data_IF_892917957842
#
_entry.id   IF_892917957842
#
_cell.length_a   1.000
_cell.length_b   1.000
_cell.length_c   1.000
_cell.angle_alpha   90.00
_cell.angle_beta   90.00
_cell.angle_gamma   90.00
#
_symmetry.space_group_name_H-M   'P 1'
#
loop_
_entity.id
_entity.type
_entity.pdbx_description
1 polymer ?
#
# COMPACT_ATOMS: atom_id res chain seq x y z
N UNK A 1 18.86 17.13 45.09
CA UNK A 1 18.76 17.38 43.38
C UNK A 1 17.27 17.70 43.08
N UNK A 2 16.83 18.88 42.53
CA UNK A 2 15.71 19.46 42.32
C UNK A 2 15.50 18.86 40.71
N UNK A 3 14.14 18.31 40.68
CA UNK A 3 13.30 17.86 39.20
C UNK A 3 13.24 18.74 38.71
N UNK A 4 13.37 19.81 37.61
CA UNK A 4 13.36 20.81 37.17
C UNK A 4 11.59 20.61 36.35
N UNK A 5 10.70 21.30 37.01
CA UNK A 5 9.09 21.17 36.15
C UNK A 5 8.99 22.08 35.52
N UNK A 6 9.22 21.94 34.41
CA UNK A 6 8.86 22.73 33.09
C UNK A 6 7.45 23.14 33.42
N UNK A 7 7.18 24.11 33.62
CA UNK A 7 5.66 25.09 33.59
C UNK A 7 4.85 24.41 32.26
N UNK A 8 4.24 23.81 31.93
CA UNK A 8 3.06 23.33 30.68
C UNK A 8 2.47 24.01 30.37
N UNK A 9 2.14 25.14 31.54
CA UNK A 9 0.78 25.76 31.34
C UNK A 9 0.09 26.81 30.41
N UNK A 10 1.36 27.52 29.69
CA UNK A 10 1.06 28.52 28.54
C UNK A 10 1.38 28.13 27.23
N UNK A 11 1.72 26.81 26.58
CA UNK A 11 1.69 27.05 24.92
C UNK A 11 0.38 25.97 24.68
N UNK A 12 -0.34 26.82 23.70
CA UNK A 12 -1.67 26.42 23.00
C UNK A 12 -1.05 24.90 22.24
N UNK A 13 -2.36 23.76 22.62
CA UNK A 13 -1.83 22.34 22.29
C UNK A 13 -2.43 22.63 20.85
N UNK A 14 -1.49 22.06 19.88
CA UNK A 14 -1.78 22.33 18.40
C UNK A 14 -1.74 20.50 17.98
N UNK A 15 -2.68 20.43 17.47
CA UNK A 15 -3.03 18.91 17.26
C UNK A 15 -3.02 18.72 15.45
N UNK A 16 -2.78 19.83 14.78
CA UNK A 16 -2.40 19.67 13.53
C UNK A 16 -3.55 18.75 12.61
N UNK A 17 -2.76 18.00 11.56
CA UNK A 17 -4.38 17.00 11.23
C UNK A 17 -4.51 15.69 11.81
N UNK A 18 -4.14 15.70 13.33
CA UNK A 18 -4.77 14.69 14.17
C UNK A 18 -6.10 15.60 14.52
N UNK A 19 -7.09 16.72 14.65
CA UNK A 19 -7.64 17.15 15.36
C UNK A 19 -9.27 16.26 15.69
N UNK A 20 -9.13 15.76 14.61
CA UNK A 20 -10.82 14.91 14.04
C UNK A 20 -10.45 13.76 15.21
N UNK A 21 -9.57 12.98 15.05
CA UNK A 21 -9.09 11.68 15.91
C UNK A 21 -9.17 12.33 17.83
N UNK A 22 -8.48 13.43 17.74
CA UNK A 22 -8.14 14.27 19.27
C UNK A 22 -9.34 14.44 20.04
N UNK A 23 -10.63 15.23 18.59
CA UNK A 23 -12.14 15.57 19.21
C UNK A 23 -12.61 14.07 19.14
N UNK A 24 -12.73 13.27 19.10
CA UNK A 24 -13.21 11.70 19.18
C UNK A 24 -12.59 11.09 20.08
N UNK A 25 -11.48 11.22 20.66
CA UNK A 25 -11.02 10.74 21.60
C UNK A 25 -11.23 11.67 23.02
N UNK A 26 -11.45 12.81 22.98
CA UNK A 26 -11.92 13.91 23.80
C UNK A 26 -13.81 13.80 23.98
N UNK A 27 -13.82 13.09 23.16
CA UNK A 27 -16.21 13.03 23.33
C UNK A 27 -15.80 11.41 24.24
N UNK A 28 -15.09 10.51 23.87
CA UNK A 28 -14.58 9.43 24.58
C UNK A 28 -14.29 9.35 25.96
N UNK A 29 -13.36 10.12 26.21
CA UNK A 29 -12.84 11.06 27.69
C UNK A 29 -13.88 11.28 28.47
N UNK A 30 -14.92 12.21 27.54
CA UNK A 30 -15.96 12.83 28.30
C UNK A 30 -16.99 11.82 29.15
N UNK A 31 -17.21 10.89 28.60
CA UNK A 31 -17.72 9.69 28.89
C UNK A 31 -17.85 8.68 29.24
N UNK A 32 -16.40 8.80 29.38
CA UNK A 32 -15.34 7.92 30.36
C UNK A 32 -13.76 7.84 30.02
N UNK A 33 -13.69 8.81 31.74
CA UNK A 33 -11.97 9.02 31.23
C UNK A 33 -11.02 8.13 31.49
N UNK A 34 -11.80 6.96 31.72
CA UNK A 34 -10.62 5.67 31.63
C UNK A 34 -10.65 5.53 30.21
N UNK A 35 -10.99 5.71 29.24
CA UNK A 35 -11.43 5.11 28.00
C UNK A 35 -10.01 5.67 27.32
N UNK A 36 -9.37 6.14 27.73
CA UNK A 36 -8.04 6.77 26.59
C UNK A 36 -6.98 6.67 27.65
N UNK A 37 -5.33 6.80 27.09
CA UNK A 37 -4.46 6.88 27.70
C UNK A 37 -4.12 7.67 28.88
N UNK A 38 -3.58 7.27 30.03
CA UNK A 38 -3.09 8.27 30.86
C UNK A 38 -2.56 9.44 30.46
N UNK A 39 -1.78 9.50 29.43
CA UNK A 39 -1.10 11.09 29.00
C UNK A 39 -2.44 11.66 28.26
N UNK A 40 -3.07 11.43 27.62
CA UNK A 40 -3.86 12.20 26.89
C UNK A 40 -5.36 12.22 28.19
N UNK A 41 -5.66 11.49 29.42
CA UNK A 41 -6.51 11.73 30.55
C UNK A 41 -5.68 13.06 31.01
N UNK A 42 -4.37 13.42 31.29
CA UNK A 42 -4.11 14.72 32.08
C UNK A 42 -3.70 16.14 31.23
N UNK A 43 -3.60 15.67 29.38
CA UNK A 43 -4.21 16.78 28.71
C UNK A 43 -5.97 17.14 28.52
N UNK A 44 -6.76 15.92 28.59
CA UNK A 44 -8.00 16.31 28.47
C UNK A 44 -8.61 16.81 29.67
N UNK A 45 -8.08 16.66 30.73
CA UNK A 45 -8.07 17.41 31.98
C UNK A 45 -8.14 18.78 32.36
N UNK A 46 -6.73 19.16 31.81
CA UNK A 46 -6.33 20.43 31.44
C UNK A 46 -7.31 21.14 30.73
N UNK A 47 -8.01 20.72 29.61
CA UNK A 47 -8.51 21.20 28.62
C UNK A 47 -9.74 21.79 29.13
N UNK A 48 -10.07 20.54 29.99
CA UNK A 48 -11.66 20.36 30.64
C UNK A 48 -11.83 21.82 31.92
N UNK A 49 -10.90 21.62 32.45
CA UNK A 49 -10.51 22.54 33.43
C UNK A 49 -10.21 23.96 33.15
N UNK A 50 -10.22 24.13 31.78
CA UNK A 50 -9.86 25.78 31.08
C UNK A 50 -8.84 25.80 31.67
N UNK A 51 -7.75 25.37 32.22
CA UNK A 51 -6.39 25.38 31.76
C UNK A 51 -5.36 25.78 30.39
N UNK A 52 -6.11 24.65 29.51
CA UNK A 52 -5.21 25.17 28.39
C UNK A 52 -6.57 25.96 27.25
N UNK A 53 -6.39 26.50 26.81
CA UNK A 53 -7.16 27.02 25.43
C UNK A 53 -6.59 26.23 24.44
N UNK A 54 -7.73 25.45 23.75
CA UNK A 54 -7.55 24.79 22.28
C UNK A 54 -7.53 25.93 21.51
N UNK A 55 -6.97 26.97 20.94
CA UNK A 55 -6.41 27.51 19.87
C UNK A 55 -6.15 27.07 18.67
N UNK A 56 -6.89 26.22 17.74
CA UNK A 56 -6.62 26.04 16.82
C UNK A 56 -6.70 26.98 15.82
N UNK A 57 -4.65 27.60 15.87
CA UNK A 57 -4.84 28.30 14.75
C UNK A 57 -4.54 28.06 13.54
N UNK A 58 -5.84 27.76 13.06
CA UNK A 58 -5.26 28.26 11.35
C UNK A 58 -5.20 29.53 11.43
N UNK A 59 -3.81 29.92 10.70
CA UNK A 59 -3.07 31.18 9.80
C UNK A 59 -4.61 31.57 9.12
N UNK A 60 -5.48 32.08 9.15
CA UNK A 60 -5.98 32.51 8.55
C UNK A 60 -5.43 33.99 8.04
N UNK A 61 -3.92 34.09 7.23
CA UNK A 61 -3.89 34.85 6.47
C UNK A 61 -5.28 35.48 5.12
N UNK A 62 -5.53 36.96 5.71
CA UNK A 62 -6.41 37.74 4.81
C UNK A 62 -7.38 37.17 4.34
N UNK A 63 -8.59 37.94 5.18
CA UNK A 63 -9.89 37.92 4.61
C UNK A 63 -10.90 37.03 4.12
N UNK A 64 -11.50 35.93 4.58
CA UNK A 64 -12.66 34.84 4.36
C UNK A 64 -13.50 34.76 5.97
N UNK A 65 -14.81 34.68 5.40
CA UNK A 65 -16.11 34.75 6.57
C UNK A 65 -15.40 33.04 6.90
N UNK A 66 -15.26 32.61 8.16
CA UNK A 66 -14.65 31.81 9.30
C UNK A 66 -16.09 30.51 8.93
N UNK A 67 -15.48 29.78 8.39
CA UNK A 67 -16.44 28.50 8.65
C UNK A 67 -16.55 27.88 9.81
N UNK A 68 -18.10 27.70 10.59
CA UNK A 68 -18.07 27.31 11.65
C UNK A 68 -17.74 26.46 11.88
N UNK A 69 -17.47 25.84 13.78
CA UNK A 69 -16.68 24.81 13.85
C UNK A 69 -17.48 23.67 13.57
N UNK A 70 -18.82 23.39 13.84
CA UNK A 70 -19.48 21.98 13.23
C UNK A 70 -18.88 21.95 11.68
N UNK A 71 -18.91 23.04 10.49
CA UNK A 71 -18.84 22.62 9.59
C UNK A 71 -17.18 22.19 9.12
N UNK A 72 -16.29 22.69 9.57
CA UNK A 72 -14.96 21.94 10.19
C UNK A 72 -14.93 20.45 10.53
N UNK A 73 -15.50 20.09 11.58
CA UNK A 73 -15.64 18.87 12.19
C UNK A 73 -16.25 17.99 10.50
N UNK A 74 -17.64 18.47 10.11
CA UNK A 74 -18.06 17.69 8.75
C UNK A 74 -17.01 17.33 7.73
N UNK A 75 -16.40 18.75 7.08
CA UNK A 75 -14.98 18.16 6.20
C UNK A 75 -14.28 16.94 6.64
N UNK A 76 -13.75 17.22 7.85
CA UNK A 76 -13.14 16.69 8.72
C UNK A 76 -13.38 14.99 8.67
N UNK A 77 -14.58 14.64 9.29
CA UNK A 77 -14.93 13.41 9.49
C UNK A 77 -15.23 12.86 7.63
N UNK A 78 -15.34 13.98 6.51
CA UNK A 78 -15.38 13.22 5.69
C UNK A 78 -13.91 12.73 4.96
N UNK A 79 -12.80 13.76 5.60
CA UNK A 79 -11.64 13.39 4.67
C UNK A 79 -11.08 12.04 5.45
N UNK A 80 -11.25 11.74 7.00
CA UNK A 80 -11.34 10.73 7.30
C UNK A 80 -11.91 9.09 6.68
N UNK A 81 -13.44 9.33 6.65
CA UNK A 81 -14.14 8.13 5.78
C UNK A 81 -13.17 8.03 4.81
N UNK A 82 -12.94 9.11 3.91
CA UNK A 82 -12.49 9.04 2.71
C UNK A 82 -10.87 8.21 2.61
N UNK A 83 -10.06 8.42 3.71
CA UNK A 83 -8.99 7.44 3.64
C UNK A 83 -9.33 6.43 4.51
N UNK A 84 -10.06 6.12 5.23
CA UNK A 84 -10.70 4.92 5.64
C UNK A 84 -11.14 3.78 4.87
N UNK A 85 -12.05 4.30 4.10
CA UNK A 85 -13.37 3.70 3.13
C UNK A 85 -12.96 3.99 1.88
N UNK A 86 -12.41 5.14 1.19
CA UNK A 86 -11.98 5.64 0.06
C UNK A 86 -12.00 4.29 -1.34
N UNK A 87 -11.19 3.21 -0.24
CA UNK A 87 -10.80 2.00 -1.42
C UNK A 87 -12.32 0.92 -1.54
N UNK A 88 -13.35 1.43 -1.00
CA UNK A 88 -14.27 0.95 -1.38
C UNK A 88 -15.14 1.00 -2.35
N UNK A 89 -14.51 2.20 -2.81
CA UNK A 89 -14.81 3.05 -4.21
C UNK A 89 -14.15 3.22 -5.56
N UNK A 90 -12.97 2.69 -5.00
CA UNK A 90 -11.99 2.15 -5.69
C UNK A 90 -12.47 1.57 -6.66
N UNK A 91 -12.03 2.02 -8.66
CA UNK A 91 -12.56 1.29 -9.50
C UNK A 91 -10.85 0.61 -10.41
N UNK A 92 -11.57 -0.44 -9.68
CA UNK A 92 -10.38 -1.38 -9.66
C UNK A 92 -10.40 -2.97 -10.38
N UNK A 93 -11.77 -2.92 -10.62
CA UNK A 93 -12.49 -4.10 -11.61
C UNK A 93 -12.53 -3.75 -12.65
N UNK A 94 -11.76 -4.30 -13.91
CA UNK A 94 -11.59 -4.24 -15.25
C UNK A 94 -12.93 -4.37 -16.19
N UNK A 95 -13.85 -5.52 -15.35
CA UNK A 95 -14.95 -6.00 -15.95
C UNK A 95 -16.23 -5.47 -14.44
N UNK A 96 -17.26 -5.59 -14.63
CA UNK A 96 -18.02 -5.35 -13.97
C UNK A 96 -18.11 -5.22 -12.61
N UNK A 97 -17.95 -4.06 -11.69
CA UNK A 97 -17.68 -4.38 -10.09
C UNK A 97 -18.78 -4.92 -9.49
N UNK A 98 -18.47 -5.56 -8.91
CA UNK A 98 -19.67 -6.18 -8.00
C UNK A 98 -20.78 -5.12 -6.84
N UNK A 99 -21.10 -5.33 -6.85
CA UNK A 99 -22.72 -4.09 -6.25
C UNK A 99 -22.54 -4.38 -4.97
N UNK A 100 -21.66 -3.02 -4.61
CA UNK A 100 -21.52 -3.21 -2.70
C UNK A 100 -22.87 -2.65 -1.94
N UNK A 101 -23.26 -3.63 -1.42
CA UNK A 101 -24.54 -3.14 -0.45
C UNK A 101 -24.77 -2.19 1.16
N UNK A 102 -23.08 -2.25 1.18
CA UNK A 102 -23.16 -1.28 1.87
C UNK A 102 -21.44 -0.06 2.01
N UNK A 103 -21.85 0.65 1.22
CA UNK A 103 -20.83 1.96 1.14
C UNK A 103 -20.92 2.42 2.37
N UNK A 104 -19.98 3.17 2.91
CA UNK A 104 -20.17 4.50 4.15
C UNK A 104 -20.16 5.36 3.15
N UNK A 105 -20.45 6.45 4.04
CA UNK A 105 -20.81 8.10 3.54
C UNK A 105 -19.34 8.55 3.12
N UNK A 106 -19.35 8.65 1.62
CA UNK A 106 -18.27 9.06 0.97
C UNK A 106 -18.13 10.88 0.57
N UNK A 107 -19.30 10.88 0.27
CA UNK A 107 -19.34 12.33 -0.85
C UNK A 107 -20.16 13.30 0.09
N UNK A 108 -19.90 14.42 -0.38
CA UNK A 108 -20.14 16.22 0.10
C UNK A 108 -21.24 15.72 1.10
N UNK A 109 -22.16 15.68 -0.35
CA UNK A 109 -23.90 15.52 0.26
C UNK A 109 -24.19 15.04 1.60
N UNK A 110 -23.12 13.74 1.77
CA UNK A 110 -23.69 13.20 3.16
C UNK A 110 -23.16 13.61 4.02
N UNK A 111 -22.49 14.72 4.31
CA UNK A 111 -21.48 15.11 5.34
C UNK A 111 -22.76 16.89 5.54
N UNK A 112 -23.81 17.01 4.91
CA UNK A 112 -24.59 18.28 4.60
C UNK A 112 -23.32 19.05 4.43
N UNK A 113 -22.47 19.26 3.19
CA UNK A 113 -21.37 19.83 2.70
C UNK A 113 -22.10 20.23 1.61
N UNK A 114 -21.70 21.14 0.85
CA UNK A 114 -21.51 21.83 -0.33
C UNK A 114 -19.70 22.36 -0.64
N UNK A 115 -20.14 22.34 -2.24
CA UNK A 115 -18.76 23.34 -3.22
C UNK A 115 -18.72 24.63 -2.67
N UNK A 116 -19.35 25.37 -2.55
CA UNK A 116 -19.32 26.83 -2.14
C UNK A 116 -19.01 27.25 -0.28
N UNK A 117 -19.21 26.51 0.12
CA UNK A 117 -18.84 25.89 1.55
C UNK A 117 -17.49 25.45 1.83
N UNK A 118 -16.93 24.55 1.07
CA UNK A 118 -15.64 23.95 0.64
C UNK A 118 -14.61 25.02 -0.13
N UNK A 119 -14.96 25.85 -0.59
CA UNK A 119 -14.00 27.11 -1.63
C UNK A 119 -13.57 28.04 -0.85
N UNK A 120 -14.36 28.43 0.59
CA UNK A 120 -14.42 29.17 1.48
C UNK A 120 -12.95 28.27 2.58
N UNK A 121 -12.99 27.24 2.84
CA UNK A 121 -12.05 26.63 3.75
C UNK A 121 -10.77 26.53 2.76
N UNK A 122 -9.53 27.04 3.68
CA UNK A 122 -8.28 26.19 3.31
C UNK A 122 -8.28 24.60 3.09
N UNK A 123 -7.58 24.83 2.02
CA UNK A 123 -6.61 23.38 1.71
C UNK A 123 -5.99 22.59 2.17
N UNK A 124 -5.68 23.00 3.34
CA UNK A 124 -4.36 22.60 5.00
C UNK A 124 -5.08 21.79 5.55
N UNK A 125 -6.43 21.95 5.64
CA UNK A 125 -7.42 20.93 6.72
C UNK A 125 -7.44 19.40 5.94
N UNK A 126 -7.73 19.23 4.51
CA UNK A 126 -7.55 18.22 3.77
C UNK A 126 -6.48 17.46 4.00
N UNK A 127 -4.88 18.18 3.92
CA UNK A 127 -3.53 18.12 3.84
C UNK A 127 -2.97 18.74 4.62
N UNK A 128 -1.77 19.02 5.12
CA UNK A 128 -0.95 20.15 5.26
C UNK A 128 -0.05 20.37 4.56
N UNK A 129 0.31 19.14 3.64
CA UNK A 129 0.90 19.10 2.30
C UNK A 129 0.04 20.08 1.25
N UNK A 130 -1.07 20.09 1.20
CA UNK A 130 -1.89 20.95 0.07
C UNK A 130 -2.64 22.35 0.08
N UNK A 131 -1.73 23.32 1.38
CA UNK A 131 -1.82 24.18 1.42
C UNK A 131 -0.95 25.54 0.88
N UNK A 132 -0.44 24.40 0.07
CA UNK A 132 0.82 25.34 -1.26
C UNK A 132 0.23 25.14 -2.46
N UNK A 133 -0.56 23.53 -2.40
CA UNK A 133 -0.99 23.61 -3.93
C UNK A 133 -1.94 23.64 -4.06
N UNK A 134 -2.96 23.60 -3.40
CA UNK A 134 -4.88 24.03 -3.73
C UNK A 134 -4.81 25.09 -3.07
N UNK A 135 -6.29 25.80 -3.79
CA UNK A 135 -6.03 27.57 -3.40
C UNK A 135 -7.43 26.78 -2.40
N UNK A 136 -8.34 25.81 -1.79
CA UNK A 136 -9.42 26.01 -1.41
C UNK A 136 -9.52 24.09 -0.94
N UNK A 137 -10.23 23.76 -0.10
CA UNK A 137 -10.60 22.50 0.29
C UNK A 137 -11.07 21.45 -0.68
N UNK A 138 -12.10 22.08 -1.51
CA UNK A 138 -13.20 21.78 -2.39
C UNK A 138 -11.96 21.07 -3.62
N UNK A 139 -11.20 21.83 -4.03
CA UNK A 139 -9.99 20.97 -5.19
C UNK A 139 -9.03 20.46 -4.46
N UNK A 140 -8.56 20.31 -3.45
CA UNK A 140 -8.00 19.31 -2.28
C UNK A 140 -8.98 18.05 -2.69
N UNK A 141 -9.82 18.35 -1.69
CA UNK A 141 -10.75 17.02 -1.59
C UNK A 141 -11.07 16.50 -3.09
N UNK A 142 -11.06 17.20 -4.34
CA UNK A 142 -11.21 16.04 -5.13
C UNK A 142 -10.12 15.51 -5.74
N UNK A 143 -8.91 16.47 -5.06
CA UNK A 143 -7.50 15.45 -5.60
C UNK A 143 -7.56 14.09 -4.90
N UNK A 144 -7.83 14.23 -3.28
CA UNK A 144 -7.41 13.18 -2.39
C UNK A 144 -9.15 12.71 -3.01
N UNK A 145 -10.16 12.26 -3.55
CA UNK A 145 -11.46 11.39 -4.09
C UNK A 145 -10.70 10.81 -5.26
N UNK A 146 -10.21 11.73 -6.48
CA UNK A 146 -9.32 10.93 -7.24
C UNK A 146 -8.00 10.31 -6.73
N UNK A 147 -7.20 9.86 -5.79
CA UNK A 147 -5.91 9.33 -5.21
C UNK A 147 -6.81 7.75 -4.33
N UNK A 148 -8.25 8.18 -3.88
CA UNK A 148 -8.61 7.37 -3.11
C UNK A 148 -9.74 6.16 -3.76
N UNK A 149 -10.24 6.90 -4.56
CA UNK A 149 -11.23 6.09 -5.37
C UNK A 149 -11.25 5.64 -6.71
N UNK A 150 -9.56 5.83 -7.41
CA UNK A 150 -9.33 5.82 -8.31
C UNK A 150 -9.09 4.05 -8.86
N UNK A 151 -7.49 4.24 -9.70
CA UNK A 151 -7.33 2.68 -10.05
C UNK A 151 -6.48 1.61 -9.77
N UNK A 152 -6.58 2.00 -7.95
CA UNK A 152 -5.57 1.65 -7.15
C UNK A 152 -6.19 2.13 -5.72
N UNK A 153 -6.39 0.82 -5.16
CA UNK A 153 -7.30 1.02 -3.45
C UNK A 153 -5.96 0.73 -2.47
N UNK A 154 -6.26 2.17 -1.95
CA UNK A 154 -4.96 1.54 0.00
C UNK A 154 -5.75 1.34 1.02
N UNK A 155 -5.26 0.42 1.52
CA UNK A 155 -5.93 0.13 2.53
C UNK A 155 -4.30 -0.19 3.57
N UNK A 156 -3.94 0.99 4.47
CA UNK A 156 -3.24 1.11 5.45
C UNK A 156 -3.70 1.66 7.13
N UNK A 157 -4.96 1.60 7.44
CA UNK A 157 -5.49 2.29 8.36
C UNK A 157 -5.43 1.24 9.27
N UNK A 158 -5.20 0.07 9.30
CA UNK A 158 -5.24 -0.82 9.88
C UNK A 158 -3.83 -0.99 10.92
N UNK A 159 -2.45 -0.41 10.03
CA UNK A 159 -1.10 -0.53 10.61
C UNK A 159 -1.03 -0.02 11.95
N UNK A 160 -0.75 -0.20 12.92
CA UNK A 160 -1.07 0.17 14.35
C UNK A 160 0.23 0.96 14.64
N UNK A 161 1.12 0.88 13.56
CA UNK A 161 2.44 2.04 13.97
C UNK A 161 1.97 2.99 13.52
N UNK A 162 2.04 4.05 14.35
CA UNK A 162 1.74 5.57 13.70
C UNK A 162 2.50 6.58 13.07
N UNK A 163 3.63 5.78 13.45
CA UNK A 163 5.21 6.91 12.04
C UNK A 163 4.73 6.03 10.91
N UNK A 164 4.82 4.87 10.47
CA UNK A 164 4.75 4.14 9.29
C UNK A 164 2.96 4.88 8.54
N UNK A 165 1.99 4.25 9.27
CA UNK A 165 0.79 5.29 8.96
C UNK A 165 1.00 6.40 8.20
N UNK A 166 1.69 7.52 8.81
CA UNK A 166 1.41 8.96 8.74
C UNK A 166 2.31 8.70 7.61
N UNK A 167 3.68 8.09 7.26
CA UNK A 167 4.54 8.13 6.05
C UNK A 167 3.71 7.47 4.76
N UNK A 168 2.62 6.53 5.26
CA UNK A 168 2.37 5.86 4.02
C UNK A 168 1.55 6.88 3.08
N UNK A 169 0.26 7.63 4.59
CA UNK A 169 -0.66 8.56 4.20
C UNK A 169 0.28 9.85 3.01
N UNK A 170 1.44 10.52 3.71
CA UNK A 170 2.02 11.57 3.49
C UNK A 170 2.12 10.99 2.05
N UNK A 171 2.97 9.48 1.71
CA UNK A 171 3.22 9.07 0.17
C UNK A 171 2.16 9.06 -0.54
N UNK A 172 1.02 8.60 -0.31
CA UNK A 172 -0.25 8.33 -0.83
C UNK A 172 -0.89 9.66 -1.52
N UNK A 173 -0.84 10.72 -0.20
CA UNK A 173 -1.38 11.94 -0.99
C UNK A 173 -0.29 12.98 -1.58
N UNK A 174 0.69 12.94 -1.46
CA UNK A 174 1.84 14.02 -2.20
C UNK A 174 1.44 13.25 -3.87
N UNK A 175 1.16 14.43 -4.72
CA UNK A 175 0.83 14.65 -6.01
C UNK A 175 2.38 13.72 -6.35
N UNK A 176 1.95 12.52 -7.22
CA UNK A 176 3.27 11.65 -7.36
C UNK A 176 3.08 11.54 -9.05
N UNK A 177 4.09 12.65 -9.95
CA UNK A 177 4.37 11.63 -11.28
C UNK A 177 4.72 10.72 -11.62
N UNK A 178 4.63 9.54 -12.25
CA UNK A 178 5.32 8.74 -12.43
C UNK A 178 5.87 9.28 -14.01
N UNK A 179 7.36 9.74 -14.19
CA UNK A 179 7.79 9.97 -15.07
C UNK A 179 9.31 8.46 -15.37
N UNK A 180 8.43 8.15 -16.38
CA UNK A 180 9.14 6.86 -17.12
C UNK A 180 9.41 6.92 -18.11
N UNK A 181 11.00 6.98 -18.17
CA UNK A 181 11.70 7.59 -19.29
C UNK A 181 12.10 6.52 -20.85
N UNK A 182 12.65 7.12 -22.01
CA UNK A 182 12.35 6.20 -22.83
C UNK A 182 12.85 4.92 -22.75
N UNK A 183 13.99 4.63 -22.38
CA UNK A 183 14.44 3.20 -22.06
C UNK A 183 13.83 2.27 -21.07
N UNK A 184 13.55 2.89 -20.03
CA UNK A 184 12.31 2.41 -19.19
C UNK A 184 11.18 1.74 -19.90
N UNK A 185 10.44 2.61 -20.50
CA UNK A 185 9.71 2.03 -21.39
C UNK A 185 9.61 0.77 -22.36
N UNK A 186 11.15 0.99 -23.44
CA UNK A 186 11.07 0.30 -23.80
C UNK A 186 11.59 -1.21 -23.10
N UNK A 187 12.18 -1.25 -22.21
CA UNK A 187 12.55 -2.63 -21.00
C UNK A 187 11.00 -2.96 -20.51
N UNK A 188 10.63 -2.32 -20.04
CA UNK A 188 8.81 -2.57 -20.02
C UNK A 188 8.63 -3.61 -20.96
N UNK A 189 8.38 -2.63 -22.22
CA UNK A 189 7.70 -3.57 -23.20
C UNK A 189 8.67 -4.73 -23.92
N UNK A 190 9.66 -4.67 -23.67
CA UNK A 190 10.67 -6.39 -23.97
C UNK A 190 10.04 -7.34 -22.86
N UNK A 191 10.12 -6.87 -21.58
CA UNK A 191 9.71 -7.49 -20.66
C UNK A 191 8.30 -8.55 -20.48
N UNK A 192 7.12 -7.26 -21.07
CA UNK A 192 6.25 -7.77 -21.61
C UNK A 192 5.60 -8.93 -22.81
N UNK A 193 6.92 -8.38 -23.77
CA UNK A 193 6.88 -8.89 -24.93
C UNK A 193 7.41 -10.72 -24.46
N UNK A 194 8.36 -10.67 -23.87
CA UNK A 194 8.58 -12.29 -23.37
C UNK A 194 7.87 -12.54 -22.48
N UNK A 195 7.25 -12.24 -21.39
CA UNK A 195 6.52 -12.96 -20.57
C UNK A 195 5.02 -13.37 -21.86
N UNK A 196 4.64 -12.62 -22.58
CA UNK A 196 3.37 -12.83 -22.90
C UNK A 196 4.23 -14.51 -24.20
N UNK A 197 5.16 -13.61 -24.87
CA UNK A 197 5.88 -14.83 -25.82
C UNK A 197 5.82 -16.10 -25.32
N UNK A 198 6.60 -16.33 -23.93
CA UNK A 198 6.88 -17.23 -23.01
C UNK A 198 5.62 -17.97 -23.28
N UNK A 199 4.32 -17.69 -22.44
CA UNK A 199 2.92 -17.83 -22.16
C UNK A 199 2.63 -18.87 -23.72
N UNK A 200 2.52 -18.04 -24.84
CA UNK A 200 1.95 -18.25 -25.96
C UNK A 200 3.02 -19.49 -26.31
N UNK A 201 4.08 -19.45 -25.95
CA UNK A 201 4.81 -20.51 -26.43
C UNK A 201 4.22 -21.94 -25.79
N UNK A 202 4.47 -22.08 -24.56
CA UNK A 202 3.71 -22.79 -23.87
C UNK A 202 2.50 -23.25 -24.00
N UNK A 203 1.77 -22.44 -24.59
CA UNK A 203 0.16 -22.85 -24.88
C UNK A 203 0.36 -23.53 -26.48
N UNK A 204 0.67 -22.77 -27.13
CA UNK A 204 1.14 -23.64 -28.52
C UNK A 204 1.26 -25.03 -28.63
N UNK A 205 2.42 -25.22 -27.85
CA UNK A 205 3.56 -26.44 -27.82
C UNK A 205 3.03 -27.51 -26.45
N UNK A 206 2.37 -27.36 -25.60
CA UNK A 206 1.98 -28.37 -24.54
C UNK A 206 0.62 -27.80 -24.26
N UNK A 207 -0.52 -28.44 -25.25
CA UNK A 207 -1.57 -28.39 -25.63
C UNK A 207 -1.83 -29.31 -24.04
N UNK A 208 -3.21 -28.64 -23.53
CA UNK A 208 -3.58 -29.43 -22.64
C UNK A 208 -2.88 -29.77 -21.09
N UNK A 209 -1.55 -29.17 -21.07
CA UNK A 209 -0.92 -29.25 -20.01
C UNK A 209 -0.86 -27.55 -19.41
N UNK A 210 -1.62 -28.37 -17.62
CA UNK A 210 -1.58 -27.18 -16.76
C UNK A 210 -0.39 -26.10 -16.61
N UNK A 211 -0.66 -25.01 -16.90
CA UNK A 211 0.80 -23.90 -16.75
C UNK A 211 -0.14 -23.29 -15.78
N UNK A 212 -0.73 -22.77 -15.11
CA UNK A 212 -1.46 -21.42 -14.51
C UNK A 212 -1.05 -20.05 -14.95
N UNK A 213 -1.23 -20.01 -16.28
CA UNK A 213 -0.96 -18.49 -16.93
C UNK A 213 -0.98 -17.66 -15.97
N UNK A 214 0.26 -16.32 -16.37
CA UNK A 214 -0.15 -15.50 -15.77
C UNK A 214 -0.89 -13.88 -16.28
N UNK A 215 -1.24 -14.74 -17.78
CA UNK A 215 -2.35 -14.27 -18.56
C UNK A 215 -3.33 -12.93 -17.70
N UNK A 216 -3.41 -11.49 -17.80
CA UNK A 216 -4.01 -10.70 -17.11
C UNK A 216 -3.63 -10.02 -15.69
N UNK A 217 -2.56 -10.54 -15.30
CA UNK A 217 -1.61 -9.96 -14.36
C UNK A 217 -0.40 -10.42 -14.69
N UNK A 218 -0.10 -10.25 -16.02
CA UNK A 218 1.58 -9.94 -17.06
C UNK A 218 2.75 -8.97 -16.24
N UNK A 219 2.11 -7.60 -15.85
CA UNK A 219 2.79 -6.95 -14.71
C UNK A 219 2.81 -7.48 -13.56
N UNK A 220 3.03 -8.32 -13.44
CA UNK A 220 3.82 -8.73 -12.19
C UNK A 220 4.89 -8.50 -12.22
N UNK A 221 5.36 -9.59 -13.48
CA UNK A 221 6.73 -9.63 -13.72
C UNK A 221 8.10 -8.32 -13.38
N UNK A 222 7.75 -7.46 -14.47
CA UNK A 222 8.53 -5.98 -14.64
C UNK A 222 8.25 -5.00 -13.23
N UNK A 223 6.51 -5.35 -12.34
CA UNK A 223 6.55 -4.51 -11.19
C UNK A 223 7.57 -5.11 -9.73
N UNK A 224 8.07 -6.74 -9.67
CA UNK A 224 9.13 -7.64 -9.04
C UNK A 224 10.13 -7.33 -9.52
N UNK A 225 10.58 -7.40 -10.77
CA UNK A 225 12.04 -6.32 -11.25
C UNK A 225 12.39 -5.17 -10.69
N UNK A 226 11.46 -4.36 -10.58
CA UNK A 226 11.59 -3.00 -9.95
C UNK A 226 11.53 -3.12 -8.70
N UNK A 227 10.63 -3.87 -8.05
CA UNK A 227 10.95 -3.93 -6.27
C UNK A 227 12.51 -4.46 -6.20
N UNK A 228 12.87 -5.72 -6.36
CA UNK A 228 14.40 -6.00 -6.79
C UNK A 228 15.42 -4.97 -6.55
N UNK A 229 15.12 -4.03 -8.17
CA UNK A 229 16.07 -2.97 -8.20
C UNK A 229 15.86 -2.10 -6.98
N UNK A 230 14.73 -1.53 -7.01
CA UNK A 230 14.53 -0.38 -5.95
C UNK A 230 14.91 -1.22 -4.36
N UNK A 231 14.75 -2.38 -4.05
CA UNK A 231 15.62 -3.21 -2.62
C UNK A 231 17.19 -2.83 -3.01
N UNK A 232 17.55 -3.28 -4.23
CA UNK A 232 18.94 -2.86 -4.23
C UNK A 232 19.81 -1.51 -3.93
N UNK A 233 18.83 -0.72 -4.11
CA UNK A 233 19.36 0.43 -3.74
C UNK A 233 19.20 1.02 -2.51
N UNK A 234 18.05 0.36 -1.50
CA UNK A 234 17.86 0.38 -0.34
C UNK A 234 18.51 -0.67 0.89
N UNK A 235 20.23 -1.53 -0.40
CA UNK A 235 21.06 -2.41 0.47
C UNK A 235 20.09 -3.44 0.82
N UNK A 236 19.16 -3.42 0.37
CA UNK A 236 18.63 -5.09 0.67
C UNK A 236 18.84 -6.13 0.00
N UNK A 237 19.77 -7.17 0.84
CA UNK A 237 19.94 -8.34 0.05
C UNK A 237 19.40 -9.75 0.32
N UNK A 238 18.58 -9.50 0.74
CA UNK A 238 17.59 -10.96 1.44
C UNK A 238 16.13 -10.37 1.04
N UNK A 239 15.80 -11.31 -0.40
CA UNK A 239 14.68 -11.37 -0.60
C UNK A 239 13.67 -12.35 -0.75
N UNK A 240 12.62 -12.43 0.40
CA UNK A 240 11.85 -14.13 0.13
C UNK A 240 10.60 -13.19 -0.81
N UNK A 241 10.06 -14.20 -1.67
CA UNK A 241 8.99 -13.74 -2.59
C UNK A 241 8.08 -15.50 -1.90
N UNK A 242 6.67 -15.03 -1.99
CA UNK A 242 5.66 -15.99 -1.92
C UNK A 242 4.39 -16.02 -2.73
N UNK A 243 4.15 -16.89 -3.45
CA UNK A 243 2.57 -16.74 -4.17
C UNK A 243 2.44 -18.29 -4.89
N UNK A 244 1.33 -18.02 -4.48
CA UNK A 244 0.40 -19.10 -5.46
C UNK A 244 0.96 -19.91 -7.19
N UNK A 245 -0.09 -20.04 -7.63
CA UNK A 245 0.52 -20.76 -9.28
C UNK A 245 0.35 -19.98 -10.04
N UNK A 246 -0.51 -18.73 -10.01
CA UNK A 246 -0.71 -17.67 -11.32
C UNK A 246 0.69 -17.08 -11.41
N UNK A 247 0.72 -17.40 -12.38
CA UNK A 247 1.90 -16.83 -13.02
C UNK A 247 3.63 -17.25 -12.83
N UNK A 248 3.73 -18.36 -11.66
CA UNK A 248 5.12 -18.77 -10.97
C UNK A 248 5.73 -19.15 -12.25
N UNK A 249 5.43 -19.60 -13.29
CA UNK A 249 6.44 -20.53 -13.88
C UNK A 249 7.39 -19.18 -14.60
N UNK A 250 6.53 -17.66 -15.37
CA UNK A 250 7.12 -16.67 -15.87
C UNK A 250 7.87 -16.17 -14.53
N UNK A 251 7.63 -15.90 -12.98
CA UNK A 251 8.03 -15.22 -12.31
C UNK A 251 9.72 -16.39 -12.00
N UNK A 252 9.66 -17.67 -12.29
CA UNK A 252 10.87 -18.67 -12.16
C UNK A 252 11.90 -17.88 -12.91
N UNK A 253 11.18 -17.99 -14.69
CA UNK A 253 11.88 -18.05 -15.52
C UNK A 253 12.55 -16.28 -15.61
N UNK A 254 11.29 -15.39 -15.66
CA UNK A 254 12.09 -13.82 -15.83
C UNK A 254 12.36 -13.47 -14.40
N UNK A 255 12.25 -13.66 -13.65
CA UNK A 255 12.53 -12.90 -11.94
C UNK A 255 13.78 -13.81 -12.09
N UNK A 256 13.88 -15.34 -11.46
CA UNK A 256 14.69 -16.07 -10.69
C UNK A 256 15.64 -16.34 -12.38
N UNK A 257 15.65 -16.01 -13.42
CA UNK A 257 16.31 -16.51 -14.37
C UNK A 257 16.40 -18.01 -14.75
N UNK A 258 15.22 -18.99 -14.31
CA UNK A 258 15.10 -19.81 -14.95
C UNK A 258 15.45 -20.09 -16.15
N UNK A 259 17.00 -20.71 -16.89
CA UNK A 259 16.54 -21.10 -18.24
C UNK A 259 15.39 -21.64 -18.64
N UNK A 260 14.87 -21.37 -20.00
CA UNK A 260 13.96 -21.62 -20.71
C UNK A 260 14.06 -23.17 -21.09
N UNK A 261 14.86 -23.75 -21.39
CA UNK A 261 15.30 -24.86 -21.51
C UNK A 261 15.24 -26.24 -20.62
N UNK A 262 15.48 -25.12 -19.35
CA UNK A 262 14.98 -25.94 -17.70
C UNK A 262 13.63 -26.14 -18.22
N UNK A 263 13.14 -25.14 -17.90
CA UNK A 263 11.28 -24.96 -18.28
C UNK A 263 10.97 -25.91 -19.16
N UNK A 264 11.35 -25.88 -20.16
CA UNK A 264 11.00 -26.94 -21.43
C UNK A 264 11.03 -28.38 -20.80
N UNK A 265 12.38 -28.59 -20.93
CA UNK A 265 12.01 -30.06 -20.43
C UNK A 265 11.98 -30.45 -19.50
N UNK A 266 11.25 -29.62 -18.43
CA UNK A 266 10.15 -30.26 -17.42
C UNK A 266 8.58 -30.85 -17.62
N UNK A 267 8.44 -29.76 -19.20
CA UNK A 267 6.87 -30.09 -19.56
C UNK A 267 7.22 -31.46 -20.65
N UNK A 268 8.44 -31.57 -21.26
CA UNK A 268 8.63 -33.07 -21.67
C UNK A 268 9.38 -33.60 -21.45
N UNK A 269 8.91 -33.82 -19.94
CA UNK A 269 9.02 -34.68 -18.84
C UNK A 269 10.71 -35.64 -18.72
N UNK A 270 11.66 -34.85 -19.11
CA UNK A 270 12.99 -34.97 -19.36
C UNK A 270 13.83 -34.10 -18.45
N UNK A 271 14.95 -34.59 -18.03
CA UNK A 271 16.00 -34.29 -17.07
C UNK A 271 16.35 -33.11 -16.90
N UNK A 272 15.83 -32.08 -16.36
CA UNK A 272 15.94 -30.67 -16.44
C UNK A 272 17.49 -30.28 -15.43
N UNK A 273 17.90 -30.96 -14.54
CA UNK A 273 18.96 -30.81 -14.09
C UNK A 273 20.44 -30.83 -15.15
N UNK A 274 20.61 -30.73 -16.61
CA UNK A 274 21.33 -31.03 -17.35
C UNK A 274 21.38 -29.18 -18.05
N UNK A 275 20.31 -28.62 -17.42
CA UNK A 275 20.51 -26.99 -18.13
C UNK A 275 20.36 -26.06 -16.84
N UNK A 276 21.07 -26.86 -15.53
CA UNK A 276 21.28 -25.91 -14.40
C UNK A 276 22.48 -24.89 -14.96
N UNK A 277 22.54 -23.58 -14.78
CA UNK A 277 23.56 -22.80 -14.53
C UNK A 277 24.85 -23.39 -13.56
N UNK A 278 26.16 -23.31 -14.36
CA UNK A 278 27.17 -24.41 -13.82
C UNK A 278 27.84 -23.32 -12.62
N UNK A 279 27.50 -22.09 -12.55
CA UNK A 279 28.23 -20.75 -11.79
C UNK A 279 27.87 -20.81 -10.21
N UNK A 280 26.45 -21.87 -9.88
CA UNK A 280 25.94 -22.35 -8.92
C UNK A 280 25.03 -20.73 -8.64
N UNK A 281 24.60 -19.94 -9.68
CA UNK A 281 23.71 -18.62 -9.11
C UNK A 281 22.29 -18.99 -8.98
N UNK A 282 22.24 -20.19 -9.74
CA UNK A 282 20.72 -21.25 -9.51
C UNK A 282 20.62 -22.23 -8.76
N UNK A 283 19.56 -21.78 -7.87
CA UNK A 283 19.54 -23.18 -6.83
C UNK A 283 17.87 -23.47 -6.73
N UNK A 284 17.62 -24.70 -7.19
CA UNK A 284 15.91 -25.23 -7.91
C UNK A 284 16.03 -26.02 -6.06
N UNK A 285 14.64 -25.35 -5.28
CA UNK A 285 14.46 -26.33 -4.15
C UNK A 285 13.96 -27.37 -4.38
N UNK A 286 14.19 -28.59 -3.97
CA UNK A 286 13.89 -30.08 -4.04
C UNK A 286 12.34 -30.36 -3.81
N UNK A 287 11.36 -30.52 -4.57
CA UNK A 287 10.10 -30.43 -4.16
C UNK A 287 10.27 -32.46 -3.55
N UNK A 288 9.13 -32.45 -2.99
CA UNK A 288 8.64 -33.93 -2.93
C UNK A 288 8.03 -34.84 -4.23
N UNK A 289 8.94 -36.35 -3.99
CA UNK A 289 8.65 -36.86 -4.81
C UNK A 289 7.05 -36.66 -5.75
N UNK A 290 7.03 -36.28 -6.82
CA UNK A 290 5.69 -36.43 -7.61
C UNK A 290 5.27 -35.01 -7.91
N UNK A 291 6.00 -34.03 -7.26
CA UNK A 291 5.48 -32.43 -6.89
C UNK A 291 5.58 -32.10 -8.53
N UNK A 292 4.43 -31.18 -8.65
CA UNK A 292 4.71 -30.61 -9.90
C UNK A 292 5.24 -29.19 -10.14
N UNK A 293 5.97 -29.22 -11.74
CA UNK A 293 6.73 -27.89 -11.47
C UNK A 293 6.03 -26.29 -11.40
N UNK A 294 4.92 -26.22 -11.12
CA UNK A 294 4.14 -25.16 -10.68
C UNK A 294 4.34 -24.93 -9.22
N UNK A 295 4.55 -26.11 -8.28
CA UNK A 295 4.83 -25.68 -7.03
C UNK A 295 6.29 -25.47 -6.34
N UNK A 296 7.49 -25.79 -7.38
CA UNK A 296 8.75 -25.67 -7.05
C UNK A 296 9.13 -24.42 -7.04
N UNK A 297 9.67 -23.89 -6.06
CA UNK A 297 10.77 -22.79 -5.62
C UNK A 297 12.35 -22.73 -6.32
N UNK A 298 12.78 -21.46 -6.01
CA UNK A 298 14.21 -21.53 -6.03
C UNK A 298 14.96 -20.50 -5.23
N UNK A 299 16.48 -20.20 -5.52
CA UNK A 299 16.59 -19.34 -5.03
C UNK A 299 17.81 -19.13 -6.12
N UNK A 300 17.90 -17.38 -6.22
CA UNK A 300 18.87 -16.71 -7.07
C UNK A 300 20.08 -16.09 -6.19
N UNK A 301 20.95 -15.89 -6.84
CA UNK A 301 22.01 -15.00 -6.18
C UNK A 301 22.73 -14.22 -7.33
N UNK A 302 22.58 -13.26 -7.12
CA UNK A 302 22.50 -12.07 -8.22
C UNK A 302 23.27 -11.02 -7.69
N UNK A 303 24.10 -10.20 -9.00
CA UNK A 303 25.00 -9.13 -8.84
C UNK A 303 24.01 -7.98 -9.52
N UNK A 304 23.03 -8.23 -10.57
CA UNK A 304 22.45 -7.78 -11.74
C UNK A 304 22.25 -5.80 -11.34
N UNK A 305 21.51 -5.81 -10.29
CA UNK A 305 21.26 -4.55 -9.50
C UNK A 305 22.63 -3.59 -8.50
N UNK A 306 23.83 -4.12 -8.64
CA UNK A 306 24.78 -3.70 -8.36
C UNK A 306 25.37 -4.15 -6.84
N UNK A 307 24.65 -4.57 -6.46
CA UNK A 307 25.04 -5.61 -4.92
C UNK A 307 24.16 -6.84 -5.17
N UNK A 308 25.16 -7.67 -4.07
CA UNK A 308 24.92 -9.19 -4.53
C UNK A 308 23.33 -9.42 -3.48
N UNK A 309 22.11 -9.93 -4.28
CA UNK A 309 21.14 -10.17 -3.65
C UNK A 309 20.48 -11.74 -3.75
N UNK A 310 20.31 -11.70 -3.02
CA UNK A 310 19.66 -13.55 -2.78
C UNK A 310 18.08 -13.54 -2.87
N UNK A 311 17.49 -13.80 -3.87
CA UNK A 311 16.31 -13.66 -3.92
C UNK A 311 15.73 -15.32 -4.09
N UNK A 312 14.86 -15.36 -3.18
CA UNK A 312 14.43 -16.72 -3.08
C UNK A 312 12.74 -16.67 -3.29
N UNK A 313 12.27 -17.75 -3.90
CA UNK A 313 10.84 -17.97 -4.61
C UNK A 313 10.40 -19.36 -3.31
N UNK A 314 9.91 -19.22 -2.30
CA UNK A 314 9.33 -20.07 -1.70
C UNK A 314 8.26 -21.60 -2.81
N UNK A 315 8.68 -22.79 -2.54
CA UNK A 315 7.59 -23.50 -2.32
C UNK A 315 6.41 -23.23 -2.04
N UNK A 316 5.42 -23.25 -3.10
CA UNK A 316 4.04 -23.98 -2.82
C UNK A 316 3.39 -24.72 -2.50
N UNK A 317 2.14 -25.35 -1.44
CA UNK A 317 1.22 -26.58 -1.78
C UNK A 317 0.19 -26.18 -2.93
N UNK A 318 -0.12 -27.18 -2.94
CA UNK A 318 -1.54 -27.02 -4.15
C UNK A 318 -2.99 -26.41 -3.37
N UNK A 319 -2.57 -26.09 -2.23
CA UNK A 319 -4.03 -25.58 -1.61
C UNK A 319 -3.75 -24.01 -1.22
N UNK A 320 -4.80 -23.21 -1.33
CA UNK A 320 -4.65 -21.40 -1.50
C UNK A 320 -3.94 -21.39 0.10
N UNK A 321 -4.86 -21.79 0.91
CA UNK A 321 -4.80 -21.31 2.12
C UNK A 321 -3.45 -21.56 2.93
N UNK A 322 -2.70 -22.85 2.66
CA UNK A 322 -0.86 -22.86 2.69
C UNK A 322 -0.30 -21.54 2.30
N UNK A 323 -0.91 -21.37 0.51
CA UNK A 323 0.32 -20.02 0.16
C UNK A 323 -0.30 -18.75 0.86
N UNK A 324 -1.21 -18.46 1.58
CA UNK A 324 -1.30 -16.91 2.47
C UNK A 324 -0.39 -16.71 3.67
N UNK A 325 -0.63 -18.35 4.13
CA UNK A 325 0.45 -18.55 5.60
C UNK A 325 2.24 -17.70 5.51
N UNK A 326 2.64 -17.72 3.98
CA UNK A 326 3.76 -17.27 3.93
C UNK A 326 3.59 -15.41 3.14
N UNK A 327 2.73 -15.28 2.29
CA UNK A 327 2.46 -13.35 2.35
C UNK A 327 1.40 -13.02 3.54
N UNK A 328 0.87 -13.44 4.25
CA UNK A 328 0.16 -12.63 5.14
C UNK A 328 0.40 -13.80 6.65
N UNK A 329 0.34 -12.88 7.73
CA UNK A 329 0.25 -13.70 9.32
C UNK A 329 -1.23 -13.65 9.73
N UNK A 330 -1.47 -14.89 9.82
CA UNK A 330 -2.39 -15.54 10.32
C UNK A 330 -2.86 -14.75 11.54
N UNK A 331 -4.33 -14.97 11.40
CA UNK A 331 -5.11 -14.19 13.23
C UNK A 331 -4.73 -15.07 14.09
N UNK A 332 -4.32 -16.14 13.67
CA UNK A 332 -4.31 -17.32 15.06
C UNK A 332 -2.54 -17.40 15.49
N UNK A 333 -2.23 -16.35 14.66
CA UNK A 333 -0.32 -16.36 14.93
C UNK A 333 -0.27 -15.27 15.93
N UNK A 334 -1.33 -14.27 16.43
CA UNK A 334 -1.50 -13.46 17.30
C UNK A 334 -1.93 -13.86 19.07
N UNK A 335 -1.34 -14.79 19.00
CA UNK A 335 -1.73 -15.31 20.58
C UNK A 335 -0.90 -14.72 21.85
#
# INVERSE_FOLDING_TARGET
MAKDKRDVSEAPVNFGANLGLMLDLYDDYLQDPTSVSDDLQVLFSTIKNGEAQVKAKFTTDGSGTSADDSTIKRVMRLIDNIRQYGHLKADIYPVNAPKRTHIPKLEIEDFNLNKETLKNISSGIVSDHFSDIYDNAYEALKRMEKRYKGSIAFEYNHINNNKERTWLKRRIETPYKATINSDEKINLFKTLAHVEGFEKYLHKNFVGAKRFSIEGVDTLVPMLQHTLKRAAQEDIQNIQIGMAHRGRLNVLTHVLEKPYEMMISEFMHTDPMKFLPEDGSLKLTAGWTGDVKYHLGGVKTTSSYGIEQCISLANNPSHLEICLLYTSPSPRDRG
#
